data_IF_484714053527
#
_entry.id   IF_484714053527
#
_cell.length_a   1.000
_cell.length_b   1.000
_cell.length_c   1.000
_cell.angle_alpha   90.00
_cell.angle_beta   90.00
_cell.angle_gamma   90.00
#
_symmetry.space_group_name_H-M   'P 1'
#
loop_
_entity.id
_entity.type
_entity.pdbx_description
1 polymer ?
#
# COMPACT_ATOMS: atom_id res chain seq x y z
N UNK A 1 -13.31 57.57 46.20
CA UNK A 1 -12.72 57.31 45.09
C UNK A 1 -12.21 55.44 45.02
N UNK A 2 -11.91 55.51 46.28
CA UNK A 2 -10.69 54.10 46.80
C UNK A 2 -11.57 53.03 46.20
N UNK A 3 -12.64 52.96 46.31
CA UNK A 3 -13.21 51.50 46.47
C UNK A 3 -13.82 50.83 44.73
N UNK A 4 -13.76 52.07 44.05
CA UNK A 4 -13.94 51.75 42.26
C UNK A 4 -12.38 51.28 41.65
N UNK A 5 -11.59 51.81 42.44
CA UNK A 5 -9.97 51.44 41.76
C UNK A 5 -9.44 49.74 42.14
N UNK A 6 -10.03 49.01 43.07
CA UNK A 6 -9.80 47.94 43.46
C UNK A 6 -10.24 46.59 42.67
N UNK A 7 -11.93 46.82 42.48
CA UNK A 7 -12.59 46.55 41.39
C UNK A 7 -11.73 46.18 40.31
N UNK A 8 -10.91 47.27 39.22
CA UNK A 8 -10.77 47.52 38.48
C UNK A 8 -9.72 46.59 38.31
N UNK A 9 -8.47 46.27 39.32
CA UNK A 9 -7.43 45.46 39.44
C UNK A 9 -7.33 43.93 39.78
N UNK A 10 -8.69 43.57 40.05
CA UNK A 10 -9.02 42.35 40.35
C UNK A 10 -9.77 41.48 38.92
N UNK A 11 -9.99 42.81 38.04
CA UNK A 11 -10.74 41.75 36.85
C UNK A 11 -9.86 42.06 35.79
N UNK A 12 -8.23 43.07 36.20
CA UNK A 12 -7.45 42.71 35.00
C UNK A 12 -6.64 41.73 35.52
N UNK A 13 -6.37 41.53 37.11
CA UNK A 13 -5.77 39.38 37.20
C UNK A 13 -6.83 38.37 36.62
N UNK A 14 -7.95 38.65 36.27
CA UNK A 14 -8.75 37.58 35.78
C UNK A 14 -8.70 36.99 34.38
N UNK A 15 -8.17 38.58 34.18
CA UNK A 15 -7.91 38.03 32.37
C UNK A 15 -6.72 37.91 32.21
N UNK A 16 -5.65 37.69 32.44
CA UNK A 16 -4.28 37.19 33.00
C UNK A 16 -4.19 35.34 32.93
N UNK A 17 -5.23 35.23 33.26
CA UNK A 17 -5.43 33.80 33.82
C UNK A 17 -6.14 32.45 32.46
N UNK A 18 -6.46 33.32 31.46
CA UNK A 18 -7.24 32.54 31.02
C UNK A 18 -6.37 32.28 29.34
N UNK A 19 -5.01 32.18 29.68
CA UNK A 19 -3.85 32.08 28.54
C UNK A 19 -3.34 30.86 28.80
N UNK A 20 -3.58 29.87 27.72
CA UNK A 20 -2.52 28.65 27.43
C UNK A 20 -2.86 27.44 28.45
N UNK A 21 -4.07 27.01 28.52
CA UNK A 21 -4.34 25.50 27.45
C UNK A 21 -3.59 25.54 26.13
N UNK A 22 -2.71 25.52 26.21
CA UNK A 22 -1.93 24.59 25.04
C UNK A 22 -2.41 23.32 25.28
N UNK A 23 -3.33 22.85 24.50
CA UNK A 23 -3.44 21.27 24.45
C UNK A 23 -1.95 20.85 24.11
N UNK A 24 -1.40 20.08 25.12
CA UNK A 24 -0.27 19.60 24.90
C UNK A 24 -0.75 18.26 24.24
N UNK A 25 -0.47 18.06 22.93
CA UNK A 25 -1.13 16.74 22.33
C UNK A 25 -0.16 15.48 23.28
N UNK A 26 -0.04 14.81 24.10
CA UNK A 26 -0.02 14.10 24.80
C UNK A 26 0.82 12.87 23.86
N UNK A 27 2.22 12.89 22.89
CA UNK A 27 1.81 11.66 22.20
C UNK A 27 1.83 9.81 23.28
N UNK A 28 0.86 9.69 23.04
CA UNK A 28 0.44 8.47 24.10
C UNK A 28 1.55 7.10 23.11
N UNK A 29 1.86 6.71 23.65
CA UNK A 29 1.74 4.62 23.01
C UNK A 29 1.07 4.43 23.57
N UNK A 30 0.90 3.74 22.34
CA UNK A 30 -0.22 3.34 21.80
C UNK A 30 0.03 1.57 21.73
N UNK A 31 1.24 1.33 21.40
CA UNK A 31 1.43 0.00 20.72
C UNK A 31 2.70 -0.37 20.90
N UNK A 32 3.75 -1.46 21.54
CA UNK A 32 4.75 -1.84 21.16
C UNK A 32 5.15 -2.77 20.27
N UNK A 33 6.02 -2.77 19.16
CA UNK A 33 6.13 -3.75 18.42
C UNK A 33 7.76 -4.33 18.75
N UNK A 34 8.15 -5.32 19.54
CA UNK A 34 9.45 -5.55 19.62
C UNK A 34 9.82 -4.22 20.96
N UNK A 35 10.86 -3.85 20.53
CA UNK A 35 11.80 -2.65 20.35
C UNK A 35 11.22 -1.07 20.48
N UNK A 36 10.49 -1.19 19.50
CA UNK A 36 9.77 0.12 18.54
C UNK A 36 8.54 0.22 19.26
N UNK A 37 7.97 1.76 19.11
CA UNK A 37 6.37 2.18 19.83
C UNK A 37 5.69 2.55 18.46
N UNK A 38 5.10 2.42 18.67
CA UNK A 38 4.02 3.09 17.56
C UNK A 38 2.68 4.09 18.37
N UNK A 39 3.33 5.37 18.20
CA UNK A 39 2.11 6.27 18.98
C UNK A 39 1.01 6.58 18.41
N UNK A 40 0.29 7.46 19.27
CA UNK A 40 -1.08 8.17 18.65
C UNK A 40 -0.65 8.94 17.07
N UNK A 41 0.05 9.66 17.13
CA UNK A 41 0.65 10.78 16.17
C UNK A 41 0.82 10.16 15.07
N UNK A 42 1.47 8.92 15.41
CA UNK A 42 2.25 8.28 13.91
C UNK A 42 0.89 7.41 13.61
N UNK A 43 -0.18 7.03 14.30
CA UNK A 43 -1.72 6.43 13.60
C UNK A 43 -2.08 7.51 13.21
N UNK A 44 -2.66 8.79 13.67
CA UNK A 44 -3.50 9.96 13.58
C UNK A 44 -2.45 10.59 11.94
N UNK A 45 -1.28 10.29 11.38
CA UNK A 45 -0.96 10.91 10.49
C UNK A 45 -0.67 9.85 9.45
N UNK A 46 -0.75 8.53 9.51
CA UNK A 46 -0.87 7.76 8.69
C UNK A 46 -2.11 7.32 7.97
N UNK A 47 -3.30 7.65 9.06
CA UNK A 47 -4.77 7.66 8.73
C UNK A 47 -5.02 9.02 7.64
N UNK A 48 -4.80 9.70 8.23
CA UNK A 48 -4.95 11.42 7.67
C UNK A 48 -4.25 11.09 6.24
N UNK A 49 -2.93 11.24 6.00
CA UNK A 49 -1.88 11.15 4.82
C UNK A 49 -3.20 9.93 4.12
N UNK A 50 -3.71 9.01 4.47
CA UNK A 50 -3.89 8.00 3.66
C UNK A 50 -5.24 8.43 2.63
N UNK A 51 -5.87 9.18 3.70
CA UNK A 51 -6.90 9.96 3.14
C UNK A 51 -7.21 11.40 2.45
N UNK A 52 -5.92 11.82 2.81
CA UNK A 52 -5.31 12.95 1.21
C UNK A 52 -4.96 11.88 0.71
N UNK A 53 -4.14 11.47 0.53
CA UNK A 53 -3.99 10.70 -1.23
C UNK A 53 -5.21 9.93 -2.05
N UNK A 54 -5.84 9.72 -0.70
CA UNK A 54 -7.30 8.92 -1.25
C UNK A 54 -8.19 9.97 -2.24
N UNK A 55 -8.04 11.12 -1.94
CA UNK A 55 -8.71 12.19 -2.04
C UNK A 55 -10.09 12.36 -0.99
N UNK A 56 -9.85 11.39 -0.07
CA UNK A 56 -11.40 11.57 0.76
C UNK A 56 -11.15 12.43 1.57
N UNK A 57 -12.87 12.95 1.98
CA UNK A 57 -12.97 13.76 2.94
C UNK A 57 -12.55 13.49 4.72
N UNK A 58 -11.75 14.06 5.15
CA UNK A 58 -11.75 14.24 6.64
C UNK A 58 -12.53 14.28 7.22
N UNK A 59 -13.34 13.58 8.03
CA UNK A 59 -14.20 13.42 8.87
C UNK A 59 -14.16 12.10 9.78
N UNK A 60 -14.77 12.18 10.75
CA UNK A 60 -14.61 11.44 11.86
C UNK A 60 -14.39 9.95 11.45
N UNK A 61 -15.83 9.64 10.67
CA UNK A 61 -16.42 8.46 10.38
C UNK A 61 -15.35 7.78 9.11
N UNK A 62 -14.63 8.12 8.10
CA UNK A 62 -13.90 7.92 8.18
C UNK A 62 -12.52 7.86 8.33
N UNK A 63 -12.02 8.63 9.30
CA UNK A 63 -10.91 8.69 10.39
C UNK A 63 -11.27 7.09 11.07
N UNK A 64 -12.43 6.61 11.47
CA UNK A 64 -12.51 5.28 12.48
C UNK A 64 -12.44 4.29 11.56
N UNK A 65 -12.95 4.26 9.89
CA UNK A 65 -12.89 3.02 9.46
C UNK A 65 -11.35 2.97 8.98
N UNK A 66 -10.52 4.02 9.36
CA UNK A 66 -8.76 3.68 8.50
C UNK A 66 -8.43 3.23 9.82
N UNK A 67 -8.87 3.45 11.15
CA UNK A 67 -8.09 3.11 12.43
C UNK A 67 -7.29 1.70 12.50
N UNK A 68 -7.95 0.79 12.66
CA UNK A 68 -7.33 -0.86 12.68
C UNK A 68 -6.69 -1.01 11.36
N UNK A 69 -6.87 -0.51 10.37
CA UNK A 69 -5.95 -0.69 9.04
C UNK A 69 -4.62 0.62 9.33
N UNK A 70 -4.56 1.64 9.57
CA UNK A 70 -3.59 2.16 10.15
C UNK A 70 -2.57 1.69 11.06
N UNK A 71 -3.25 1.10 11.97
CA UNK A 71 -2.49 0.20 12.87
C UNK A 71 -1.71 -0.96 12.49
N UNK A 72 -2.26 -1.71 11.61
CA UNK A 72 -1.54 -2.31 11.23
C UNK A 72 -0.80 -2.50 9.79
N UNK A 73 -0.71 -1.38 9.62
CA UNK A 73 -0.02 -0.62 8.32
C UNK A 73 1.16 -0.20 9.14
N UNK A 74 1.45 0.17 9.98
CA UNK A 74 2.43 1.23 11.07
C UNK A 74 3.10 -0.47 11.83
N UNK A 75 2.50 -1.55 12.25
CA UNK A 75 3.11 -2.33 12.92
C UNK A 75 3.79 -3.33 11.65
N UNK A 76 3.17 -3.38 10.41
CA UNK A 76 4.06 -4.13 9.51
C UNK A 76 5.51 -3.27 9.09
N UNK A 77 5.15 -2.10 9.32
CA UNK A 77 6.68 -0.99 9.09
C UNK A 77 7.24 -0.88 9.78
N UNK A 78 6.99 -1.03 11.33
CA UNK A 78 7.88 -1.35 12.21
C UNK A 78 8.66 -2.94 12.06
N UNK A 79 8.06 -3.85 11.82
CA UNK A 79 8.43 -5.10 11.77
C UNK A 79 9.72 -5.11 10.77
N UNK A 80 9.19 -4.77 9.38
CA UNK A 80 9.85 -4.17 8.20
C UNK A 80 11.38 -3.52 8.70
N UNK A 81 11.01 -2.31 9.50
CA UNK A 81 12.00 -2.07 9.76
C UNK A 81 13.11 -2.76 10.79
N UNK A 82 12.55 -3.11 11.78
CA UNK A 82 13.20 -3.79 12.81
C UNK A 82 13.89 -5.11 11.92
N UNK A 83 13.50 -5.85 11.00
CA UNK A 83 14.30 -6.35 10.39
C UNK A 83 15.60 -5.72 9.44
N UNK A 84 14.86 -4.96 8.52
CA UNK A 84 16.21 -3.82 7.74
C UNK A 84 17.47 -3.73 8.31
N UNK A 85 17.27 -2.94 9.88
CA UNK A 85 18.31 -2.80 10.61
C UNK A 85 19.09 -3.30 11.47
N UNK A 86 18.85 -4.88 10.75
CA UNK A 86 19.86 -6.29 10.66
C UNK A 86 20.85 -6.23 9.54
N UNK A 87 20.38 -5.24 8.49
CA UNK A 87 21.42 -5.01 7.24
C UNK A 87 21.42 -3.73 6.90
N UNK A 88 22.88 -3.57 6.23
CA UNK A 88 23.02 -2.39 6.32
C UNK A 88 23.23 -1.92 5.05
N UNK A 89 21.37 -1.83 4.50
CA UNK A 89 21.15 -1.58 3.31
C UNK A 89 20.83 0.14 2.87
N UNK A 90 21.38 0.52 1.92
CA UNK A 90 21.85 2.04 1.67
C UNK A 90 20.46 1.51 0.41
N UNK A 91 19.44 3.02 0.98
CA UNK A 91 18.73 3.63 -0.07
C UNK A 91 19.34 4.33 -1.53
N UNK A 92 18.86 4.33 -3.02
CA UNK A 92 19.62 5.19 -3.63
C UNK A 92 18.44 6.45 -3.67
N UNK A 93 18.74 7.44 -3.69
CA UNK A 93 17.88 8.98 -3.30
C UNK A 93 17.47 8.76 -4.74
N UNK A 94 17.99 8.50 -5.95
CA UNK A 94 17.59 8.98 -7.36
C UNK A 94 15.79 7.86 -7.54
N UNK A 95 16.22 6.62 -6.68
CA UNK A 95 14.34 5.84 -7.03
C UNK A 95 13.61 6.60 -6.10
N UNK A 96 14.00 7.19 -5.10
CA UNK A 96 13.10 7.57 -4.32
C UNK A 96 12.52 9.05 -4.95
N UNK A 97 13.13 9.90 -5.24
CA UNK A 97 12.80 11.24 -6.37
C UNK A 97 11.93 10.44 -7.64
N UNK A 98 12.52 9.52 -8.41
CA UNK A 98 11.75 8.76 -9.61
C UNK A 98 10.12 8.71 -8.81
N UNK A 99 10.53 7.99 -7.80
CA UNK A 99 9.13 7.28 -7.42
C UNK A 99 7.87 9.07 -6.96
N UNK A 100 8.76 9.85 -5.99
CA UNK A 100 7.63 10.57 -5.75
C UNK A 100 7.54 11.71 -7.07
N UNK A 101 8.50 11.80 -7.75
CA UNK A 101 7.96 12.66 -9.17
C UNK A 101 6.69 11.72 -9.30
N UNK A 102 6.75 10.64 -9.57
CA UNK A 102 5.52 9.55 -10.44
C UNK A 102 3.92 9.63 -9.68
N UNK A 103 4.03 10.25 -8.01
CA UNK A 103 2.88 10.10 -7.61
C UNK A 103 2.94 11.67 -7.52
N UNK A 104 3.32 12.41 -7.78
CA UNK A 104 3.42 14.15 -7.80
C UNK A 104 3.15 15.02 -8.66
N UNK A 105 2.51 14.07 -10.09
CA UNK A 105 2.98 14.36 -11.22
C UNK A 105 4.06 15.46 -11.60
N UNK A 106 5.24 15.00 -11.18
CA UNK A 106 6.46 15.71 -11.49
C UNK A 106 6.41 16.97 -10.19
N UNK A 107 5.61 17.58 -9.85
CA UNK A 107 5.69 18.28 -9.16
C UNK A 107 5.87 18.19 -7.26
N UNK A 108 6.69 17.68 -6.77
CA UNK A 108 7.29 17.11 -5.23
C UNK A 108 7.02 18.75 -4.75
N UNK A 109 7.20 19.68 -4.63
CA UNK A 109 7.22 20.76 -3.90
C UNK A 109 5.44 20.86 -3.51
N UNK A 110 4.78 21.06 -4.46
CA UNK A 110 3.45 21.03 -4.43
C UNK A 110 2.59 20.19 -3.19
N UNK A 111 3.45 18.87 -3.98
CA UNK A 111 3.00 17.84 -2.81
C UNK A 111 3.58 18.00 -1.98
N UNK A 112 4.97 17.76 -0.74
CA UNK A 112 5.07 18.61 -0.09
C UNK A 112 3.96 19.48 1.32
N UNK A 113 4.06 20.58 0.19
CA UNK A 113 3.15 21.60 0.57
C UNK A 113 1.62 21.23 1.08
N UNK A 114 1.06 20.32 0.28
CA UNK A 114 -0.60 19.76 0.64
C UNK A 114 -0.47 19.05 2.41
N UNK A 115 1.08 17.86 2.41
CA UNK A 115 1.43 17.92 4.02
C UNK A 115 1.50 18.82 5.15
N UNK A 116 1.82 19.55 4.61
CA UNK A 116 2.42 20.94 5.54
C UNK A 116 0.81 21.90 5.15
N UNK A 117 -0.09 22.25 4.78
CA UNK A 117 -1.14 22.38 4.78
C UNK A 117 -2.31 21.65 5.61
N UNK A 118 -2.22 20.56 5.34
CA UNK A 118 -2.97 19.79 6.39
C UNK A 118 -2.28 19.10 7.74
N UNK A 119 -1.07 20.06 8.36
CA UNK A 119 -0.21 19.46 9.76
C UNK A 119 0.32 18.25 9.49
N UNK A 120 0.24 17.68 8.36
CA UNK A 120 0.75 16.37 8.32
C UNK A 120 2.30 16.09 8.48
N UNK A 121 3.26 14.89 8.93
CA UNK A 121 4.14 14.92 8.93
C UNK A 121 4.84 14.22 7.61
N UNK A 122 5.12 14.83 6.44
CA UNK A 122 6.06 14.45 5.34
C UNK A 122 7.17 13.01 5.52
N UNK A 123 7.76 13.78 6.45
CA UNK A 123 9.07 12.76 6.82
C UNK A 123 8.77 11.37 7.32
N UNK A 124 7.52 10.94 8.00
CA UNK A 124 7.12 9.63 8.56
C UNK A 124 5.96 9.15 7.05
N UNK A 125 5.85 9.92 5.69
CA UNK A 125 5.57 9.12 4.73
C UNK A 125 6.60 8.68 3.71
N UNK A 126 7.81 9.76 4.02
CA UNK A 126 8.72 9.40 3.62
C UNK A 126 9.48 8.32 3.70
N UNK A 127 9.59 8.29 4.82
CA UNK A 127 9.99 6.64 5.69
C UNK A 127 9.37 5.16 5.40
N UNK A 128 8.15 5.94 5.32
CA UNK A 128 7.17 4.41 4.93
C UNK A 128 8.24 4.06 3.17
N UNK A 129 7.72 5.26 2.42
CA UNK A 129 8.35 4.35 0.65
C UNK A 129 9.64 4.36 1.01
N UNK A 130 10.93 4.45 1.74
CA UNK A 130 12.20 4.28 1.86
C UNK A 130 12.01 3.07 2.67
N UNK A 131 11.38 2.25 3.67
CA UNK A 131 11.22 1.09 4.13
C UNK A 131 10.86 0.12 3.44
N UNK A 132 9.82 0.17 1.92
CA UNK A 132 9.19 -0.50 1.32
C UNK A 132 9.76 -0.58 0.34
N UNK A 133 10.88 0.45 -0.08
CA UNK A 133 12.27 0.08 -1.25
C UNK A 133 13.26 -0.49 -0.67
N UNK A 134 13.84 -0.39 0.89
CA UNK A 134 14.90 -1.45 1.24
C UNK A 134 14.36 -2.60 1.51
N UNK A 135 12.84 -2.92 2.09
CA UNK A 135 12.26 -4.12 1.74
C UNK A 135 12.33 -4.72 0.51
N UNK A 136 11.81 -4.19 -0.43
CA UNK A 136 12.21 -5.45 -2.03
C UNK A 136 13.49 -5.18 -1.82
N UNK A 137 14.41 -4.61 -1.87
CA UNK A 137 15.91 -4.72 -1.92
C UNK A 137 16.38 -6.05 -1.08
N UNK A 138 15.75 -6.05 0.14
CA UNK A 138 16.14 -6.99 0.35
C UNK A 138 15.46 -8.51 0.94
N UNK A 139 14.21 -8.58 0.45
CA UNK A 139 13.95 -10.26 -0.10
C UNK A 139 14.08 -10.45 -1.47
N UNK A 140 14.61 -9.68 -2.24
CA UNK A 140 15.26 -10.02 -3.53
C UNK A 140 16.83 -10.31 -2.99
N UNK A 141 17.50 -9.68 -2.40
CA UNK A 141 19.20 -10.45 -1.69
C UNK A 141 18.83 -11.58 -1.10
N UNK A 142 17.92 -12.07 -0.46
CA UNK A 142 17.22 -13.25 0.15
C UNK A 142 17.03 -13.97 -0.56
N UNK A 143 16.08 -13.85 -1.70
CA UNK A 143 15.34 -15.14 -2.18
C UNK A 143 15.54 -14.97 -3.39
N UNK A 144 16.69 -14.54 -4.17
CA UNK A 144 17.04 -14.51 -5.55
C UNK A 144 17.87 -16.03 -5.94
N UNK A 145 18.28 -16.56 -5.26
CA UNK A 145 19.31 -17.70 -5.49
C UNK A 145 17.94 -18.38 -4.84
N UNK A 146 17.09 -18.39 -4.76
CA UNK A 146 15.61 -19.68 -4.25
C UNK A 146 15.21 -19.56 -5.17
N UNK A 147 14.93 -18.44 -6.17
CA UNK A 147 14.02 -18.46 -7.48
C UNK A 147 14.33 -19.17 -8.17
N UNK A 148 13.91 -20.27 -8.66
CA UNK A 148 13.86 -21.66 -9.73
C UNK A 148 12.61 -21.45 -11.03
N UNK A 149 13.15 -20.88 -12.16
CA UNK A 149 11.90 -20.50 -13.07
C UNK A 149 11.99 -22.08 -13.69
N UNK A 150 10.65 -22.48 -13.68
CA UNK A 150 10.75 -23.83 -14.69
C UNK A 150 10.44 -23.20 -15.68
N UNK A 151 11.86 -23.35 -16.55
CA UNK A 151 11.48 -23.30 -17.88
C UNK A 151 10.34 -23.49 -18.97
N UNK A 152 10.47 -25.01 -18.72
CA UNK A 152 9.24 -25.94 -19.61
C UNK A 152 7.29 -24.98 -18.99
N UNK A 153 7.55 -24.43 -18.00
CA UNK A 153 6.29 -23.70 -17.89
C UNK A 153 6.39 -22.43 -18.92
N UNK A 154 7.18 -21.70 -18.73
CA UNK A 154 7.47 -20.82 -19.69
C UNK A 154 7.45 -21.05 -20.94
N UNK A 155 7.83 -22.36 -21.69
CA UNK A 155 7.74 -22.57 -23.21
C UNK A 155 6.16 -22.96 -23.44
N UNK A 156 5.48 -23.68 -22.43
CA UNK A 156 3.97 -23.66 -22.70
C UNK A 156 3.54 -22.69 -22.87
N UNK A 157 3.64 -21.56 -22.08
CA UNK A 157 3.42 -20.38 -21.60
C UNK A 157 3.23 -19.60 -23.15
N UNK A 158 4.66 -19.93 -23.59
CA UNK A 158 5.14 -18.93 -24.95
C UNK A 158 4.43 -19.81 -25.85
N UNK A 159 4.04 -21.11 -26.00
CA UNK A 159 3.46 -21.77 -27.23
C UNK A 159 1.90 -21.71 -27.29
N UNK A 160 1.04 -21.28 -25.97
CA UNK A 160 -0.02 -21.04 -25.74
C UNK A 160 -0.15 -19.43 -26.52
N UNK A 161 0.33 -18.58 -25.98
CA UNK A 161 0.51 -17.52 -26.57
C UNK A 161 0.46 -17.15 -28.03
N UNK A 162 1.58 -18.28 -28.79
CA UNK A 162 1.56 -18.37 -30.30
C UNK A 162 0.39 -19.21 -30.63
N UNK A 163 -0.16 -19.63 -30.15
CA UNK A 163 -1.47 -20.79 -30.49
C UNK A 163 -2.85 -19.70 -31.04
N UNK A 164 -2.83 -18.60 -29.50
CA UNK A 164 -4.00 -17.50 -29.85
C UNK A 164 -3.36 -16.33 -30.32
N UNK A 165 -2.61 -16.41 -30.83
CA UNK A 165 -1.90 -15.09 -31.38
C UNK A 165 -2.80 -14.08 -32.12
N UNK A 166 -3.76 -14.86 -32.62
CA UNK A 166 -4.77 -13.76 -33.76
C UNK A 166 -6.31 -13.24 -32.62
N UNK A 167 -5.96 -13.51 -31.38
CA UNK A 167 -7.00 -13.33 -30.29
C UNK A 167 -6.22 -12.46 -29.33
N UNK A 168 -5.20 -11.92 -28.76
CA UNK A 168 -4.60 -11.46 -27.46
C UNK A 168 -5.18 -9.90 -27.23
N UNK A 169 -5.88 -9.86 -25.98
CA UNK A 169 -6.42 -8.93 -26.01
C UNK A 169 -5.46 -8.29 -24.71
N UNK A 170 -5.09 -7.27 -24.44
CA UNK A 170 -4.23 -6.55 -23.50
C UNK A 170 -5.61 -5.97 -22.20
N UNK A 171 -5.45 -5.86 -21.33
CA UNK A 171 -6.03 -5.78 -20.24
C UNK A 171 -5.24 -4.27 -19.76
N UNK A 172 -5.64 -3.38 -19.02
CA UNK A 172 -5.36 -2.17 -18.47
C UNK A 172 -5.76 -2.38 -16.89
N UNK A 173 -5.12 -2.74 -15.77
CA UNK A 173 -5.44 -3.57 -15.30
C UNK A 173 -5.39 -2.65 -13.41
N UNK A 174 -5.83 -2.64 -12.51
CA UNK A 174 -5.83 -2.12 -11.36
C UNK A 174 -5.67 -3.16 -10.07
N UNK A 175 -4.86 -3.40 -9.12
CA UNK A 175 -5.31 -4.44 -8.44
C UNK A 175 -5.34 -3.59 -6.59
N UNK A 176 -6.14 -4.92 -5.64
CA UNK A 176 -6.14 -4.62 -4.58
C UNK A 176 -5.52 -6.03 -3.52
N UNK A 177 -4.63 -6.17 -3.07
CA UNK A 177 -4.13 -7.21 -2.12
C UNK A 177 -3.98 -6.60 -1.03
N UNK A 178 -4.53 -8.07 0.03
CA UNK A 178 -4.12 -7.35 1.42
C UNK A 178 -4.48 -8.77 2.20
N UNK A 179 -3.63 -8.84 3.22
CA UNK A 179 -2.96 -9.83 4.52
C UNK A 179 -4.19 -10.49 4.70
N UNK A 180 -3.95 -11.94 4.87
CA UNK A 180 -4.98 -12.73 5.80
C UNK A 180 -4.07 -13.27 6.62
N UNK A 181 -4.93 -13.22 7.68
CA UNK A 181 -4.16 -13.80 8.94
C UNK A 181 -4.13 -15.80 8.98
N UNK A 182 -5.16 -16.02 7.84
CA UNK A 182 -5.58 -17.78 8.28
C UNK A 182 -5.96 -18.26 9.15
N UNK A 183 -6.89 -17.35 9.58
CA UNK A 183 -7.92 -17.75 10.55
C UNK A 183 -9.46 -17.05 10.13
N UNK A 184 -10.12 -17.60 11.04
CA UNK A 184 -11.98 -17.73 10.52
C UNK A 184 -12.67 -16.12 10.20
N UNK A 185 -11.37 -15.03 10.59
CA UNK A 185 -11.55 -13.10 10.32
C UNK A 185 -11.72 -12.78 8.97
N UNK A 186 -10.67 -13.91 8.33
CA UNK A 186 -10.63 -13.83 6.91
C UNK A 186 -11.67 -13.58 6.07
N UNK A 187 -12.81 -14.12 6.31
CA UNK A 187 -13.81 -14.51 5.02
C UNK A 187 -14.14 -13.16 5.95
N UNK A 188 -14.92 -12.47 6.75
CA UNK A 188 -15.24 -11.22 7.20
C UNK A 188 -14.78 -10.34 6.66
N UNK A 189 -13.39 -10.55 6.76
CA UNK A 189 -12.22 -8.92 6.23
C UNK A 189 -12.39 -9.06 4.77
N UNK A 190 -12.73 -10.13 3.73
CA UNK A 190 -13.35 -10.48 2.82
C UNK A 190 -13.98 -9.66 2.32
N UNK A 191 -15.45 -9.71 2.70
CA UNK A 191 -16.69 -9.56 2.44
C UNK A 191 -16.99 -8.25 2.79
N UNK A 192 -16.28 -7.76 4.05
CA UNK A 192 -16.00 -6.09 4.46
C UNK A 192 -15.11 -5.53 3.35
N UNK A 193 -14.15 -5.93 2.78
CA UNK A 193 -13.73 -5.18 1.66
C UNK A 193 -14.39 -4.96 0.33
N UNK A 194 -14.91 -6.30 0.13
CA UNK A 194 -16.21 -6.63 -1.34
C UNK A 194 -16.79 -5.11 -1.02
N UNK A 195 -17.66 -5.09 -0.19
CA UNK A 195 -18.48 -3.80 0.30
C UNK A 195 -18.09 -2.81 0.01
N UNK A 196 -17.04 -2.35 0.46
CA UNK A 196 -16.36 -0.98 0.73
C UNK A 196 -15.76 -0.86 -0.68
N UNK A 197 -15.49 -1.69 -1.36
CA UNK A 197 -15.28 -1.48 -2.64
C UNK A 197 -16.16 -0.92 -3.63
N UNK A 198 -17.38 -1.47 -3.05
CA UNK A 198 -18.76 -1.28 -3.66
C UNK A 198 -18.93 -0.05 -3.47
N UNK A 199 -18.49 0.55 -1.88
CA UNK A 199 -19.68 1.87 -1.90
C UNK A 199 -18.43 2.78 -2.05
N UNK A 200 -16.93 3.10 -2.24
CA UNK A 200 -16.18 3.74 -1.85
C UNK A 200 -15.22 3.80 -2.92
N UNK A 201 -15.56 3.19 -3.83
CA UNK A 201 -14.87 2.95 -5.29
C UNK A 201 -13.53 1.90 -5.38
N UNK A 202 -12.71 1.46 -6.08
CA UNK A 202 -11.60 0.72 -6.49
C UNK A 202 -10.37 1.48 -6.00
N UNK A 203 -10.17 2.26 -6.50
CA UNK A 203 -9.06 3.22 -6.47
C UNK A 203 -9.13 3.98 -4.58
N UNK A 204 -10.18 4.19 -4.28
CA UNK A 204 -9.79 4.87 -3.02
C UNK A 204 -9.69 3.04 -1.74
N UNK A 205 -10.30 2.22 -2.28
CA UNK A 205 -9.82 1.51 -1.35
C UNK A 205 -8.38 0.89 -1.60
N UNK A 206 -8.12 0.77 -2.55
CA UNK A 206 -6.58 0.48 -2.98
C UNK A 206 -5.77 1.35 -2.49
N UNK A 207 -5.69 2.22 -2.10
CA UNK A 207 -4.94 3.19 -1.60
C UNK A 207 -4.76 3.24 0.27
N UNK A 208 -5.99 2.45 0.90
CA UNK A 208 -6.68 2.63 1.93
C UNK A 208 -6.35 1.24 2.43
N UNK A 209 -6.05 0.19 2.00
CA UNK A 209 -6.09 -0.93 2.26
C UNK A 209 -5.33 -1.63 1.29
N UNK A 210 -4.68 -1.76 0.57
CA UNK A 210 -4.14 -2.67 0.05
C UNK A 210 -2.52 -2.52 0.67
N UNK A 211 -1.86 -3.70 0.56
CA UNK A 211 -0.56 -4.34 0.71
C UNK A 211 0.31 -4.11 -0.74
N UNK A 212 0.09 -3.95 -2.28
CA UNK A 212 0.52 -4.41 -2.93
C UNK A 212 1.26 -2.85 -3.33
N UNK A 213 2.48 -2.71 -3.68
CA UNK A 213 3.55 -1.90 -3.77
C UNK A 213 2.66 -0.41 -5.02
N UNK A 214 1.71 -0.93 -5.89
CA UNK A 214 0.71 0.17 -6.39
C UNK A 214 0.08 0.49 -5.59
N UNK A 215 -0.16 0.37 -4.32
CA UNK A 215 -1.34 1.27 -3.59
C UNK A 215 -1.15 2.71 -3.54
N UNK A 216 0.01 3.18 -3.33
CA UNK A 216 -0.43 4.68 -3.88
C UNK A 216 -0.39 5.34 -4.80
N UNK A 217 -0.51 4.64 -5.87
CA UNK A 217 -0.87 4.62 -7.27
C UNK A 217 -2.39 3.86 -7.42
N UNK A 218 -3.59 4.27 -6.92
CA UNK A 218 -4.33 3.77 -6.61
C UNK A 218 -4.83 2.60 -7.25
N UNK A 219 -3.71 1.19 -7.11
CA UNK A 219 -3.19 -0.28 -7.25
C UNK A 219 -2.90 -0.24 -9.23
N UNK A 220 -2.69 0.70 -9.88
CA UNK A 220 -2.67 0.82 -11.11
C UNK A 220 -1.72 -0.11 -11.52
N UNK A 221 -1.71 -1.34 -12.28
CA UNK A 221 -0.80 -2.02 -12.80
C UNK A 221 -0.40 -1.43 -14.17
N UNK A 222 -0.89 -1.13 -15.14
CA UNK A 222 -1.34 -0.63 -16.36
C UNK A 222 -1.80 -1.73 -17.49
N UNK A 223 -1.65 -1.73 -18.60
CA UNK A 223 -1.58 -2.62 -19.28
C UNK A 223 -0.66 -3.64 -19.68
N UNK A 224 -1.50 -5.22 -19.49
CA UNK A 224 -0.69 -6.05 -19.28
C UNK A 224 -1.30 -7.12 -20.36
N UNK A 225 -0.24 -8.06 -21.02
CA UNK A 225 -1.02 -8.82 -21.59
C UNK A 225 -1.95 -10.09 -21.53
N UNK A 226 -2.72 -10.67 -22.05
CA UNK A 226 -3.80 -11.51 -21.34
C UNK A 226 -2.81 -13.21 -21.20
N UNK A 227 -1.72 -13.17 -22.43
CA UNK A 227 -1.19 -14.00 -22.59
C UNK A 227 0.23 -14.11 -20.96
N UNK A 228 0.38 -13.32 -20.61
CA UNK A 228 1.47 -12.87 -19.74
C UNK A 228 0.85 -13.11 -17.82
N UNK A 229 -0.16 -13.38 -17.77
CA UNK A 229 -0.95 -13.73 -17.04
C UNK A 229 -1.37 -14.54 -16.58
N UNK A 230 -1.01 -15.36 -15.28
CA UNK A 230 -1.24 -16.71 -15.04
C UNK A 230 -2.80 -17.24 -14.83
N UNK A 231 -2.59 -18.56 -15.84
CA UNK A 231 -3.90 -19.35 -16.17
C UNK A 231 -4.45 -18.75 -15.29
N UNK A 232 -4.68 -18.86 -13.85
CA UNK A 232 -5.91 -18.45 -12.68
C UNK A 232 -6.37 -17.07 -12.93
N UNK A 233 -5.10 -16.43 -12.90
CA UNK A 233 -5.50 -14.60 -13.17
C UNK A 233 -6.30 -14.17 -14.55
N UNK A 234 -5.89 -15.16 -15.51
CA UNK A 234 -6.51 -14.89 -17.15
C UNK A 234 -8.09 -15.11 -16.86
N UNK A 235 -7.80 -16.55 -16.22
CA UNK A 235 -9.45 -17.27 -16.17
C UNK A 235 -10.37 -16.32 -15.51
N UNK A 236 -10.17 -15.66 -14.73
CA UNK A 236 -10.84 -14.83 -13.83
C UNK A 236 -11.31 -13.44 -14.62
N UNK A 237 -10.43 -13.03 -15.41
CA UNK A 237 -10.10 -11.81 -15.75
C UNK A 237 -11.14 -11.74 -17.31
N UNK A 238 -10.65 -12.71 -18.46
CA UNK A 238 -11.20 -13.11 -19.46
C UNK A 238 -12.50 -12.45 -19.68
N UNK A 239 -13.06 -12.89 -18.91
CA UNK A 239 -15.20 -12.84 -19.38
C UNK A 239 -15.68 -11.69 -18.46
N UNK A 240 -14.94 -10.68 -18.12
CA UNK A 240 -15.11 -9.26 -17.19
C UNK A 240 -14.80 -8.39 -18.53
N UNK A 241 -15.81 -7.20 -17.57
CA UNK A 241 -16.54 -5.94 -19.22
C UNK A 241 -15.17 -5.42 -18.31
N UNK A 242 -15.24 -3.96 -19.06
CA UNK A 242 -14.18 -2.75 -18.76
C UNK A 242 -15.34 -2.09 -17.27
N UNK A 243 -14.61 -1.71 -16.02
CA UNK A 243 -15.22 -1.37 -15.10
C UNK A 243 -15.55 -2.58 -14.04
N UNK A 244 -15.37 -3.81 -14.32
CA UNK A 244 -15.75 -4.72 -13.39
C UNK A 244 -14.06 -5.43 -12.92
N UNK A 245 -14.30 -6.22 -11.83
CA UNK A 245 -13.74 -6.59 -10.39
C UNK A 245 -13.97 -7.88 -10.78
N UNK A 246 -12.81 -8.91 -10.43
CA UNK A 246 -12.79 -10.44 -10.61
C UNK A 246 -13.33 -10.80 -8.96
N UNK A 247 -13.98 -11.68 -8.41
CA UNK A 247 -14.21 -12.34 -7.21
C UNK A 247 -12.96 -12.45 -6.82
N UNK A 248 -12.70 -12.61 -5.33
CA UNK A 248 -11.75 -12.26 -4.18
C UNK A 248 -10.72 -13.83 -4.81
N UNK A 249 -9.45 -13.59 -5.52
CA UNK A 249 -8.75 -14.44 -5.37
C UNK A 249 -7.82 -14.75 -4.68
N UNK A 250 -7.95 -16.21 -3.60
CA UNK A 250 -7.40 -16.43 -2.62
C UNK A 250 -5.35 -16.83 -3.33
N UNK A 251 -4.82 -16.30 -2.45
CA UNK A 251 -3.36 -16.61 -2.26
C UNK A 251 -2.84 -17.38 -1.09
N UNK A 252 -1.73 -17.88 -0.83
CA UNK A 252 -1.39 -18.17 0.50
C UNK A 252 -1.63 -18.01 1.71
N UNK A 253 -1.15 -16.31 1.86
CA UNK A 253 -1.53 -15.16 2.82
C UNK A 253 -1.72 -14.45 2.95
N UNK A 254 -2.93 -14.26 1.18
CA UNK A 254 -3.17 -12.91 1.04
C UNK A 254 -4.71 -13.29 0.08
N UNK A 255 -5.36 -11.92 -0.45
CA UNK A 255 -6.51 -12.21 -1.31
C UNK A 255 -6.10 -10.99 -2.38
N UNK A 256 -6.60 -11.53 -3.40
CA UNK A 256 -6.48 -10.19 -4.33
C UNK A 256 -7.47 -9.98 -5.19
N UNK A 257 -7.94 -8.67 -5.61
CA UNK A 257 -8.70 -8.15 -6.49
C UNK A 257 -8.42 -7.44 -8.05
N UNK A 258 -8.93 -7.68 -9.12
CA UNK A 258 -8.22 -7.14 -10.25
C UNK A 258 -9.30 -6.44 -10.54
N UNK A 259 -9.79 -4.79 -10.76
CA UNK A 259 -10.21 -4.16 -11.45
C UNK A 259 -9.85 -4.23 -13.45
N UNK A 260 -11.14 -4.24 -14.31
CA UNK A 260 -10.84 -4.25 -15.55
C UNK A 260 -10.64 -2.42 -15.76
N UNK A 261 -9.47 -1.59 -15.68
CA UNK A 261 -9.78 -0.37 -16.35
C UNK A 261 -10.20 -0.26 -17.99
N UNK A 262 -9.76 -1.05 -18.65
CA UNK A 262 -9.84 -0.86 -20.24
C UNK A 262 -9.35 -2.20 -20.69
N UNK A 263 -9.82 -2.86 -22.03
CA UNK A 263 -9.50 -3.50 -22.80
C UNK A 263 -8.93 -3.46 -24.01
N UNK A 264 -7.94 -3.55 -24.63
CA UNK A 264 -7.93 -3.50 -26.23
C UNK A 264 -7.53 -4.70 -26.56
N UNK A 265 -7.47 -5.09 -28.41
CA UNK A 265 -6.76 -6.34 -29.02
C UNK A 265 -5.42 -5.96 -28.97
N UNK A 266 -4.05 -6.71 -28.89
CA UNK A 266 -3.17 -6.49 -29.36
C UNK A 266 -2.56 -6.53 -30.75
N UNK A 267 -2.49 -5.37 -31.45
CA UNK A 267 -2.05 -5.06 -33.00
C UNK A 267 -0.46 -6.51 -32.80
N UNK A 268 -0.80 -7.27 -33.26
CA UNK A 268 0.34 -8.96 -33.40
C UNK A 268 0.85 -8.70 -34.46
N UNK A 269 1.11 -7.61 -35.02
CA UNK A 269 2.06 -7.73 -36.17
C UNK A 269 3.29 -8.09 -36.50
N UNK A 270 4.46 -8.15 -35.54
CA UNK A 270 5.70 -8.31 -35.11
C UNK A 270 5.73 -8.35 -33.68
N UNK A 271 5.15 -9.64 -33.33
CA UNK A 271 5.35 -9.87 -31.94
C UNK A 271 7.19 -10.65 -31.32
N UNK A 272 7.89 -9.96 -30.89
CA UNK A 272 9.76 -10.16 -30.53
C UNK A 272 9.15 -11.47 -29.54
N UNK A 273 9.34 -12.72 -29.94
CA UNK A 273 9.63 -13.57 -29.20
C UNK A 273 10.23 -13.66 -28.06
N UNK A 274 11.58 -13.35 -28.73
CA UNK A 274 12.81 -12.79 -27.49
C UNK A 274 12.52 -12.44 -26.30
N UNK A 275 11.42 -11.39 -26.24
CA UNK A 275 11.20 -10.36 -25.55
C UNK A 275 10.40 -10.54 -24.93
N UNK A 276 8.97 -11.33 -25.63
CA UNK A 276 7.77 -11.70 -24.77
C UNK A 276 8.15 -12.89 -23.89
N UNK A 277 9.66 -13.93 -23.89
CA UNK A 277 9.98 -14.81 -23.06
C UNK A 277 10.14 -14.21 -22.06
N UNK A 278 11.11 -13.20 -22.39
CA UNK A 278 11.82 -12.55 -21.32
C UNK A 278 10.83 -11.62 -20.34
N UNK A 279 9.78 -11.01 -20.69
CA UNK A 279 8.84 -10.32 -20.25
C UNK A 279 7.83 -11.80 -19.48
N UNK A 280 8.01 -12.47 -19.61
CA UNK A 280 7.32 -13.83 -18.69
C UNK A 280 8.00 -14.39 -17.31
N UNK A 281 9.41 -14.65 -17.91
CA UNK A 281 10.50 -14.76 -16.86
C UNK A 281 10.44 -13.78 -15.83
N UNK A 282 10.41 -12.93 -16.42
CA UNK A 282 10.24 -11.36 -15.12
C UNK A 282 9.45 -11.38 -14.29
N UNK A 283 8.09 -11.62 -14.83
CA UNK A 283 6.67 -11.10 -14.40
C UNK A 283 6.79 -12.65 -13.49
N UNK A 284 7.38 -14.16 -13.91
CA UNK A 284 7.18 -15.13 -12.90
C UNK A 284 8.45 -14.64 -11.80
N UNK A 285 9.49 -14.24 -11.92
CA UNK A 285 10.16 -13.81 -11.00
C UNK A 285 9.51 -13.06 -9.67
N UNK A 286 9.10 -11.85 -10.52
CA UNK A 286 8.25 -10.77 -9.83
C UNK A 286 6.88 -11.33 -9.02
N UNK A 287 6.01 -12.15 -9.67
CA UNK A 287 5.42 -13.04 -8.65
C UNK A 287 6.04 -14.08 -7.55
N UNK A 288 7.34 -14.83 -7.50
CA UNK A 288 8.13 -15.22 -6.60
C UNK A 288 8.33 -13.96 -5.71
N UNK A 289 9.18 -13.66 -5.50
CA UNK A 289 9.47 -12.00 -5.23
C UNK A 289 8.03 -11.77 -4.36
N UNK A 290 7.36 -11.81 -4.79
CA UNK A 290 6.12 -10.79 -3.74
C UNK A 290 5.85 -11.64 -2.89
N UNK A 291 5.37 -13.52 -3.42
CA UNK A 291 4.96 -14.49 -2.59
C UNK A 291 5.93 -14.42 -1.26
N UNK A 292 7.25 -14.59 -1.53
CA UNK A 292 8.24 -14.81 -0.62
C UNK A 292 8.35 -13.59 0.31
N UNK A 293 8.16 -11.81 -0.13
CA UNK A 293 7.89 -11.30 0.62
C UNK A 293 6.89 -11.30 1.45
N UNK A 294 5.52 -11.90 1.13
CA UNK A 294 4.39 -11.86 2.11
C UNK A 294 4.14 -13.00 3.13
N UNK A 295 5.30 -13.98 2.59
CA UNK A 295 5.43 -14.97 3.68
C UNK A 295 6.70 -14.71 4.76
N UNK A 296 7.71 -14.21 4.18
CA UNK A 296 8.58 -13.33 5.28
C UNK A 296 7.81 -12.43 6.09
N UNK A 297 7.21 -11.53 5.87
CA UNK A 297 6.63 -10.58 6.65
C UNK A 297 5.33 -11.00 7.48
N UNK A 298 4.62 -12.57 7.11
CA UNK A 298 3.85 -13.14 8.14
C UNK A 298 4.52 -13.16 8.91
N UNK A 299 5.68 -14.25 8.58
CA UNK A 299 6.51 -15.16 9.67
C UNK A 299 6.75 -13.51 10.78
N UNK A 300 7.59 -12.96 9.97
CA UNK A 300 8.16 -11.98 11.40
C UNK A 300 7.03 -11.48 12.15
N UNK A 301 5.84 -11.53 11.82
CA UNK A 301 4.85 -10.86 12.26
C UNK A 301 3.61 -11.74 13.50
N UNK A 302 4.43 -13.30 13.25
CA UNK A 302 3.49 -14.55 13.99
C UNK A 302 5.17 -14.29 15.15
N UNK A 303 6.50 -14.22 14.55
CA UNK A 303 7.35 -14.61 16.34
C UNK A 303 7.71 -13.50 16.86
N UNK A 304 6.96 -12.05 16.65
CA UNK A 304 7.31 -10.46 17.05
C UNK A 304 6.40 -10.58 18.48
N UNK A 305 6.75 -10.09 19.74
CA UNK A 305 5.92 -9.71 20.14
C UNK A 305 5.51 -8.14 20.36
N UNK A 306 4.12 -8.14 20.41
CA UNK A 306 3.20 -7.17 20.01
C UNK A 306 2.33 -7.20 20.83
N UNK A 307 2.75 -5.58 22.07
CA UNK A 307 1.97 -5.40 23.27
C UNK A 307 1.43 -4.11 23.59
N UNK A 308 0.00 -4.49 23.02
CA UNK A 308 -1.16 -3.17 23.10
C UNK A 308 -0.61 -2.35 25.24
N UNK A 309 -0.71 -0.86 24.95
CA UNK A 309 -0.61 0.05 25.66
C UNK A 309 -1.79 0.35 26.22
#
# INVERSE_FOLDING_TARGET
MKKKLIIIYFFIFFVGFAANVLAQIQNKIILKVENKIITNYEIKNKILSTLMLAGDEINQDNINKLKEQALESLIQLKLKRIELNKYKLKIDDAQINSYLNSISSNDISSFKNKFKEKNLDFELFLQEIETQFMWQKHIYKIYSKKIEIDENTIDRDLENFIKNKNNIKEFNISEIEILLNNDESDNNKILNLEKLIKEQGFESIAIKYSIAPTASKKGTLGWISGNSLSGQIYNEIKQLKVGEITKPIKRQNSVLFLKINSIRNSKTENIDLVRLKKDLIDQKKNELFNLYSRSHLSKLKNTSLIEYK
#
